data_IF_074756993521
#
_entry.id   IF_074756993521
#
_cell.length_a   1.000
_cell.length_b   1.000
_cell.length_c   1.000
_cell.angle_alpha   90.00
_cell.angle_beta   90.00
_cell.angle_gamma   90.00
#
_symmetry.space_group_name_H-M   'P 1'
#
loop_
_entity.id
_entity.type
_entity.pdbx_description
1 polymer ?
#
# COMPACT_ATOMS: atom_id res chain seq x y z
N UNK A 1 37.64 -6.67 -27.65
CA UNK A 1 36.63 -6.67 -26.55
C UNK A 1 38.08 -6.60 -25.68
N UNK A 2 37.75 -5.87 -24.61
CA UNK A 2 38.80 -5.94 -23.44
C UNK A 2 38.74 -7.05 -22.61
N UNK A 3 39.50 -8.04 -22.17
CA UNK A 3 39.79 -9.13 -21.32
C UNK A 3 39.10 -8.62 -20.14
N UNK A 4 38.74 -7.70 -19.31
CA UNK A 4 37.67 -7.65 -17.82
C UNK A 4 36.59 -7.81 -18.61
N UNK A 5 36.21 -6.83 -19.91
CA UNK A 5 34.64 -7.02 -20.11
C UNK A 5 34.14 -8.44 -20.29
N UNK A 6 35.17 -9.35 -21.46
CA UNK A 6 34.95 -10.71 -21.64
C UNK A 6 34.76 -11.35 -19.99
N UNK A 7 35.35 -11.60 -19.22
CA UNK A 7 35.44 -12.11 -17.78
C UNK A 7 33.84 -11.60 -17.05
N UNK A 8 33.90 -10.20 -17.17
CA UNK A 8 32.23 -10.06 -16.52
C UNK A 8 31.39 -10.12 -17.01
N UNK A 9 31.14 -10.75 -18.31
CA UNK A 9 29.79 -11.53 -19.42
C UNK A 9 30.14 -12.82 -18.89
N UNK A 10 31.07 -13.45 -18.82
CA UNK A 10 31.27 -14.80 -18.39
C UNK A 10 30.64 -15.12 -16.92
N UNK A 11 31.01 -14.04 -16.09
CA UNK A 11 30.63 -14.04 -14.59
C UNK A 11 29.14 -14.04 -14.43
N UNK A 12 28.68 -13.11 -15.36
CA UNK A 12 26.65 -13.08 -15.46
C UNK A 12 26.48 -14.63 -15.99
N UNK A 13 26.66 -15.25 -17.03
CA UNK A 13 26.38 -16.26 -17.56
C UNK A 13 26.55 -17.64 -16.69
N UNK A 14 27.43 -17.42 -15.50
CA UNK A 14 27.31 -18.84 -14.58
C UNK A 14 25.97 -18.90 -13.88
N UNK A 15 25.14 -17.01 -13.36
CA UNK A 15 24.13 -17.63 -12.80
C UNK A 15 23.17 -17.19 -13.44
N UNK A 16 23.07 -17.61 -15.20
CA UNK A 16 22.03 -17.18 -16.02
C UNK A 16 21.37 -16.25 -16.47
N UNK A 17 22.15 -14.81 -16.46
CA UNK A 17 22.57 -13.49 -16.39
C UNK A 17 22.77 -13.18 -17.69
N UNK A 18 22.17 -11.85 -18.21
CA UNK A 18 22.30 -11.29 -19.68
C UNK A 18 23.71 -10.64 -19.92
N UNK A 19 23.85 -10.06 -18.71
CA UNK A 19 24.94 -9.36 -18.28
C UNK A 19 25.09 -7.77 -17.94
N UNK A 20 24.08 -6.83 -18.23
CA UNK A 20 23.44 -5.60 -18.00
C UNK A 20 22.54 -5.11 -16.43
N UNK A 21 22.20 -6.28 -15.93
CA UNK A 21 21.60 -6.69 -14.45
C UNK A 21 22.18 -5.96 -13.19
N UNK A 22 21.53 -5.33 -12.06
CA UNK A 22 22.12 -4.58 -11.33
C UNK A 22 22.67 -5.72 -9.92
N UNK A 23 23.62 -5.21 -9.31
CA UNK A 23 24.37 -6.03 -8.40
C UNK A 23 23.44 -6.73 -7.56
N UNK A 24 22.06 -6.17 -7.03
CA UNK A 24 21.22 -6.50 -6.23
C UNK A 24 20.42 -8.07 -6.75
N UNK A 25 20.13 -7.91 -8.14
CA UNK A 25 19.41 -9.16 -8.52
C UNK A 25 20.05 -10.20 -8.77
N UNK A 26 22.23 -10.14 -8.95
CA UNK A 26 22.93 -11.05 -8.79
C UNK A 26 23.35 -11.62 -7.24
N UNK A 27 22.99 -10.72 -6.53
CA UNK A 27 23.26 -11.37 -5.12
C UNK A 27 21.94 -12.11 -4.44
N UNK A 28 20.98 -11.51 -4.93
CA UNK A 28 19.31 -13.05 -4.77
C UNK A 28 19.47 -13.99 -5.59
N UNK A 29 19.72 -14.56 -6.75
CA UNK A 29 20.13 -15.32 -7.60
C UNK A 29 21.27 -16.08 -7.40
N UNK A 30 22.32 -15.36 -6.55
CA UNK A 30 23.86 -15.96 -5.93
C UNK A 30 23.02 -16.88 -5.07
N UNK A 31 22.31 -16.20 -4.15
CA UNK A 31 21.86 -16.77 -2.52
C UNK A 31 20.71 -18.37 -3.23
N UNK A 32 19.85 -17.67 -3.57
CA UNK A 32 19.12 -18.93 -4.52
C UNK A 32 19.80 -20.23 -4.82
N UNK A 33 20.79 -20.04 -5.44
CA UNK A 33 21.67 -21.05 -6.34
C UNK A 33 22.61 -21.67 -5.27
N UNK A 34 23.45 -20.61 -4.06
CA UNK A 34 24.12 -21.24 -3.36
C UNK A 34 23.19 -22.05 -2.07
N UNK A 35 21.81 -22.31 -1.80
CA UNK A 35 20.83 -22.76 -0.89
C UNK A 35 21.06 -24.67 -1.84
N UNK A 36 20.85 -24.46 -3.04
CA UNK A 36 20.81 -25.72 -3.70
C UNK A 36 22.25 -26.29 -3.93
N UNK A 37 23.67 -25.64 -3.81
CA UNK A 37 25.12 -26.06 -4.17
C UNK A 37 25.74 -26.39 -3.03
N UNK A 38 24.72 -25.52 -1.04
CA UNK A 38 25.48 -25.79 -0.23
C UNK A 38 26.15 -27.36 0.16
N UNK A 39 27.38 -27.24 0.76
CA UNK A 39 27.91 -28.56 1.23
C UNK A 39 26.59 -29.10 1.76
N UNK A 40 26.14 -28.77 2.99
CA UNK A 40 25.17 -29.36 3.84
C UNK A 40 24.12 -29.92 3.36
N UNK A 41 23.64 -29.48 2.38
CA UNK A 41 22.35 -29.90 2.17
C UNK A 41 22.67 -30.62 0.49
N UNK A 42 23.25 -30.65 -0.05
CA UNK A 42 23.80 -31.76 -0.83
C UNK A 42 24.80 -32.70 -0.24
N UNK A 43 23.94 -33.73 -0.35
CA UNK A 43 24.24 -35.09 1.11
C UNK A 43 25.89 -35.99 0.67
N UNK A 44 26.41 -35.81 -0.63
CA UNK A 44 27.43 -35.82 -1.06
C UNK A 44 28.50 -35.17 -1.21
N UNK A 45 29.85 -35.09 -0.86
CA UNK A 45 30.62 -34.49 -0.95
C UNK A 45 31.56 -34.34 -2.54
N UNK A 46 30.45 -35.04 -3.41
CA UNK A 46 31.41 -35.03 -4.80
C UNK A 46 32.27 -33.73 -5.10
N UNK A 47 33.02 -34.06 -5.49
CA UNK A 47 33.82 -33.35 -6.16
C UNK A 47 33.36 -31.75 -7.27
N UNK A 48 32.57 -32.32 -8.13
CA UNK A 48 32.06 -31.62 -9.11
C UNK A 48 31.11 -30.84 -8.19
N UNK A 49 30.62 -30.78 -6.89
CA UNK A 49 30.00 -29.53 -6.80
C UNK A 49 30.79 -28.71 -5.77
N UNK A 50 32.14 -29.34 -5.49
CA UNK A 50 32.67 -28.29 -4.60
C UNK A 50 33.15 -27.62 -6.38
N UNK A 51 33.32 -28.05 -7.46
CA UNK A 51 34.13 -27.50 -8.24
C UNK A 51 33.40 -25.96 -8.85
N UNK A 52 32.30 -26.73 -8.82
CA UNK A 52 30.94 -25.66 -9.27
C UNK A 52 30.89 -24.54 -7.64
N UNK A 53 30.99 -24.57 -6.71
CA UNK A 53 30.61 -23.99 -5.66
C UNK A 53 31.96 -22.92 -5.79
N UNK A 54 32.96 -23.48 -6.29
CA UNK A 54 34.17 -22.27 -6.33
C UNK A 54 34.23 -21.26 -7.93
N UNK A 55 33.61 -21.95 -8.33
CA UNK A 55 33.45 -21.31 -9.94
C UNK A 55 32.28 -20.05 -9.38
N UNK A 56 31.30 -20.36 -8.64
CA UNK A 56 30.43 -19.45 -8.36
C UNK A 56 30.64 -18.31 -7.41
N UNK A 57 31.71 -18.40 -6.41
CA UNK A 57 32.07 -17.78 -5.68
C UNK A 57 33.11 -16.86 -6.02
N UNK A 58 33.87 -17.58 -7.23
CA UNK A 58 34.38 -16.49 -7.90
C UNK A 58 34.18 -15.62 -8.64
N UNK A 59 33.25 -16.19 -9.30
CA UNK A 59 32.24 -15.12 -10.49
C UNK A 59 31.55 -14.07 -9.82
N UNK A 60 31.28 -14.54 -8.53
CA UNK A 60 30.27 -13.39 -7.79
C UNK A 60 31.47 -12.37 -6.95
N UNK A 61 32.53 -12.72 -6.81
CA UNK A 61 33.69 -12.12 -6.14
C UNK A 61 33.79 -10.69 -7.28
N UNK A 62 33.92 -11.29 -8.94
CA UNK A 62 34.02 -10.63 -10.19
C UNK A 62 32.76 -9.71 -10.13
N UNK A 63 31.51 -9.99 -9.97
CA UNK A 63 30.80 -9.54 -9.93
C UNK A 63 30.29 -8.26 -8.70
N UNK A 64 31.11 -8.99 -7.83
CA UNK A 64 30.69 -7.57 -6.63
C UNK A 64 31.18 -6.19 -6.92
N UNK A 65 32.74 -6.35 -7.65
CA UNK A 65 33.46 -5.48 -7.75
C UNK A 65 33.42 -4.60 -8.88
N UNK A 66 32.84 -5.32 -10.14
CA UNK A 66 32.51 -5.00 -11.40
C UNK A 66 30.99 -4.72 -12.05
N UNK A 67 29.96 -5.04 -11.46
CA UNK A 67 28.69 -4.84 -11.19
C UNK A 67 28.16 -3.50 -11.54
N UNK A 68 27.68 -3.20 -11.83
CA UNK A 68 26.62 -1.84 -11.92
C UNK A 68 25.40 -1.72 -10.95
N UNK A 69 25.10 -0.80 -10.29
CA UNK A 69 24.43 -0.44 -9.31
C UNK A 69 23.47 0.59 -9.38
N UNK A 70 22.14 0.34 -9.57
CA UNK A 70 21.65 1.36 -9.04
C UNK A 70 20.63 2.08 -8.15
N UNK A 71 20.82 3.10 -8.51
CA UNK A 71 20.46 4.16 -7.26
C UNK A 71 19.15 5.10 -8.10
N UNK A 72 18.10 5.37 -7.60
CA UNK A 72 16.74 6.34 -8.36
C UNK A 72 17.22 7.20 -7.41
N UNK A 73 16.95 8.64 -8.11
CA UNK A 73 16.89 9.92 -7.19
C UNK A 73 15.66 10.72 -8.03
N UNK A 74 14.51 11.09 -6.94
CA UNK A 74 14.01 12.25 -7.43
C UNK A 74 14.28 13.67 -7.32
N UNK A 75 13.95 14.36 -8.54
CA UNK A 75 14.46 15.75 -8.72
C UNK A 75 12.98 16.33 -8.78
N UNK A 76 12.75 17.81 -8.85
CA UNK A 76 12.02 18.64 -9.46
C UNK A 76 11.93 18.83 -10.65
N UNK A 77 10.65 19.39 -11.68
CA UNK A 77 10.69 19.89 -12.71
C UNK A 77 11.15 20.76 -12.73
N UNK A 78 11.52 21.52 -12.04
CA UNK A 78 12.35 22.92 -12.20
C UNK A 78 13.98 22.45 -12.69
N UNK A 79 14.18 21.79 -11.45
CA UNK A 79 15.93 21.18 -11.14
C UNK A 79 15.85 20.57 -12.61
N UNK A 80 15.29 19.55 -12.69
CA UNK A 80 14.91 19.31 -14.27
C UNK A 80 15.48 19.93 -15.59
N UNK A 81 14.78 20.79 -15.84
CA UNK A 81 14.76 22.32 -16.59
C UNK A 81 16.15 22.85 -16.36
N UNK A 82 16.54 23.00 -15.27
CA UNK A 82 17.83 24.03 -15.40
C UNK A 82 18.87 23.12 -15.28
N UNK A 83 18.73 21.94 -15.25
CA UNK A 83 19.99 20.74 -15.01
C UNK A 83 20.93 21.36 -13.71
N UNK A 84 22.16 21.22 -14.01
CA UNK A 84 23.35 21.20 -12.78
C UNK A 84 24.40 20.22 -12.28
N UNK A 85 24.80 20.50 -11.27
CA UNK A 85 25.92 19.78 -10.46
C UNK A 85 24.94 19.54 -9.28
N UNK A 86 24.89 18.46 -8.63
CA UNK A 86 24.44 17.74 -7.69
C UNK A 86 25.03 16.93 -6.78
N UNK A 87 25.07 17.41 -5.48
CA UNK A 87 25.36 16.33 -4.85
C UNK A 87 24.57 15.13 -4.01
N UNK A 88 24.74 14.26 -4.32
CA UNK A 88 23.64 12.89 -3.86
C UNK A 88 24.36 11.96 -2.98
N UNK A 89 23.97 11.36 -1.72
CA UNK A 89 24.55 10.44 -0.86
C UNK A 89 23.60 9.27 -1.69
N UNK A 90 24.74 8.60 -1.89
CA UNK A 90 24.69 7.21 -2.27
C UNK A 90 25.10 6.39 -1.08
N UNK A 91 24.41 5.80 -0.09
CA UNK A 91 24.25 5.49 0.74
C UNK A 91 24.81 6.09 2.47
N UNK A 92 26.09 5.80 2.60
CA UNK A 92 27.50 6.45 3.39
C UNK A 92 28.20 7.52 2.81
N UNK A 93 28.16 7.38 1.48
CA UNK A 93 29.15 8.12 0.54
C UNK A 93 28.34 9.34 -0.32
N UNK A 94 28.85 10.42 -0.28
CA UNK A 94 28.93 11.39 -1.21
C UNK A 94 29.33 11.46 -2.51
N UNK A 95 28.50 11.87 -3.49
CA UNK A 95 28.91 11.57 -5.11
C UNK A 95 28.08 12.90 -5.81
N UNK A 96 29.13 13.35 -6.61
CA UNK A 96 28.86 14.51 -7.33
C UNK A 96 28.05 13.61 -8.32
N UNK A 97 26.97 14.81 -9.30
CA UNK A 97 26.31 13.98 -10.38
C UNK A 97 26.49 15.16 -10.91
N UNK A 98 26.20 15.51 -12.68
CA UNK A 98 26.27 16.06 -13.70
C UNK A 98 24.83 15.87 -14.09
N UNK A 99 24.11 16.64 -13.86
CA UNK A 99 22.27 16.82 -14.71
C UNK A 99 22.35 17.38 -15.73
N UNK A 100 21.95 17.05 -17.27
CA UNK A 100 21.83 17.60 -17.63
C UNK A 100 20.81 18.44 -17.87
N UNK A 101 20.52 19.33 -18.93
CA UNK A 101 19.26 20.38 -19.19
C UNK A 101 18.36 19.47 -19.74
N UNK A 102 16.86 19.86 -19.42
CA UNK A 102 15.89 18.71 -20.12
C UNK A 102 15.80 17.77 -19.53
N UNK A 103 16.39 17.47 -18.28
CA UNK A 103 16.42 15.82 -18.20
C UNK A 103 14.92 15.14 -18.08
N UNK A 104 14.59 14.00 -18.77
CA UNK A 104 13.79 13.08 -18.53
C UNK A 104 13.66 12.37 -17.66
N UNK A 105 12.27 11.50 -17.34
CA UNK A 105 11.94 10.49 -16.48
C UNK A 105 12.77 9.63 -16.83
N UNK A 106 13.71 8.50 -16.15
CA UNK A 106 14.26 7.37 -16.51
C UNK A 106 15.46 8.08 -17.21
N UNK A 107 16.34 9.39 -17.24
CA UNK A 107 17.46 9.45 -17.60
C UNK A 107 18.61 8.71 -16.62
N UNK A 108 19.44 7.85 -16.79
CA UNK A 108 20.67 7.35 -16.18
C UNK A 108 21.92 8.49 -16.33
N UNK A 109 22.11 8.78 -15.20
CA UNK A 109 23.58 9.48 -15.19
C UNK A 109 24.36 8.90 -14.25
N UNK A 110 26.00 8.88 -14.47
CA UNK A 110 26.87 7.94 -14.06
C UNK A 110 27.62 9.57 -12.82
N UNK A 111 28.00 9.27 -11.50
CA UNK A 111 28.46 10.37 -10.30
C UNK A 111 29.77 9.99 -11.38
N UNK A 112 30.26 11.38 -11.20
CA UNK A 112 31.54 11.77 -10.96
C UNK A 112 32.29 11.24 -9.72
N UNK A 113 33.20 10.20 -10.39
CA UNK A 113 34.37 9.53 -9.79
C UNK A 113 34.08 8.22 -9.27
N UNK A 114 32.95 7.90 -9.20
CA UNK A 114 32.09 6.11 -9.25
C UNK A 114 31.70 6.03 -10.11
N UNK A 115 31.95 5.00 -11.80
CA UNK A 115 31.53 4.65 -12.34
C UNK A 115 30.28 3.90 -12.38
N UNK A 116 30.76 2.41 -11.47
CA UNK A 116 30.12 1.60 -11.04
C UNK A 116 28.19 2.01 -10.68
N UNK A 117 28.45 3.31 -10.39
CA UNK A 117 27.09 3.79 -10.01
C UNK A 117 26.40 4.12 -11.27
N UNK A 118 24.73 3.73 -11.56
CA UNK A 118 23.95 4.36 -12.70
C UNK A 118 23.48 5.09 -11.75
N UNK A 119 22.67 5.69 -11.95
CA UNK A 119 21.67 6.97 -11.07
C UNK A 119 20.72 7.41 -12.38
N UNK A 120 19.58 6.85 -11.70
CA UNK A 120 18.32 6.82 -12.74
C UNK A 120 17.37 8.13 -12.17
N UNK A 121 17.04 9.29 -12.62
CA UNK A 121 16.40 10.06 -12.43
C UNK A 121 15.29 10.21 -12.65
N UNK A 122 14.30 10.67 -11.50
CA UNK A 122 12.98 10.31 -11.86
C UNK A 122 12.50 12.00 -11.12
N UNK A 123 12.34 12.69 -12.50
CA UNK A 123 11.26 13.96 -12.30
C UNK A 123 9.66 13.90 -11.60
N UNK A 124 9.88 14.16 -10.35
CA UNK A 124 8.25 14.48 -9.99
C UNK A 124 8.08 15.84 -9.02
N UNK A 125 7.16 15.94 -9.23
CA UNK A 125 6.89 17.11 -8.45
C UNK A 125 6.85 16.94 -7.22
N UNK A 126 7.49 17.51 -6.27
CA UNK A 126 7.07 17.18 -4.71
C UNK A 126 6.13 18.00 -4.75
N UNK A 127 4.86 17.58 -4.86
CA UNK A 127 4.06 17.66 -3.93
C UNK A 127 4.12 18.37 -2.98
N UNK A 128 4.42 19.28 -2.10
CA UNK A 128 4.09 19.53 -0.98
C UNK A 128 3.10 18.96 -0.89
N UNK A 129 2.93 17.91 0.53
CA UNK A 129 1.20 17.33 1.32
C UNK A 129 1.13 18.37 2.01
N UNK A 130 0.80 19.33 1.27
CA UNK A 130 0.08 20.45 1.98
C UNK A 130 -1.32 19.73 3.01
N UNK A 131 -1.73 19.68 4.35
CA UNK A 131 -2.03 19.04 4.95
C UNK A 131 -3.15 19.11 5.33
N UNK A 132 -3.61 18.33 3.83
CA UNK A 132 -5.28 17.77 3.39
C UNK A 132 -5.89 16.70 4.44
N UNK A 133 -4.93 16.08 4.97
CA UNK A 133 -5.60 15.50 6.35
C UNK A 133 -6.22 15.79 7.52
N UNK A 134 -5.83 17.62 7.72
CA UNK A 134 -6.62 18.80 8.95
C UNK A 134 -7.94 18.76 8.27
N UNK A 135 -8.41 19.07 7.15
CA UNK A 135 -9.60 19.26 6.18
C UNK A 135 -10.17 18.17 6.29
N UNK A 136 -9.81 16.74 5.71
CA UNK A 136 -10.34 15.50 5.58
C UNK A 136 -10.89 14.50 6.57
N UNK A 137 -10.04 15.17 7.73
CA UNK A 137 -10.17 13.94 9.09
C UNK A 137 -11.36 15.09 9.77
N UNK A 138 -11.73 16.49 9.83
CA UNK A 138 -12.60 17.65 10.21
C UNK A 138 -13.93 17.14 9.35
N UNK A 139 -13.50 16.83 7.89
CA UNK A 139 -15.16 16.76 6.90
C UNK A 139 -14.95 15.05 7.56
N UNK A 140 -14.49 14.46 7.42
CA UNK A 140 -15.01 13.04 8.15
C UNK A 140 -15.70 12.67 9.37
N UNK A 141 -15.41 13.57 10.33
CA UNK A 141 -16.09 13.79 11.63
C UNK A 141 -17.64 14.33 11.51
N UNK A 142 -17.83 15.80 10.55
CA UNK A 142 -18.97 15.71 10.21
C UNK A 142 -19.96 15.04 10.07
N UNK A 143 -19.59 14.60 8.86
CA UNK A 143 -20.29 13.41 7.77
C UNK A 143 -20.75 12.22 9.13
N UNK A 144 -19.71 11.85 10.00
CA UNK A 144 -20.20 10.97 11.04
C UNK A 144 -21.50 11.17 11.57
N UNK A 145 -21.45 12.91 12.44
CA UNK A 145 -21.94 13.82 13.59
C UNK A 145 -23.38 13.38 12.48
N UNK A 146 -23.45 13.73 10.97
CA UNK A 146 -24.70 13.60 10.25
C UNK A 146 -25.13 12.67 10.40
N UNK A 147 -25.15 11.48 10.09
CA UNK A 147 -25.37 10.21 10.37
C UNK A 147 -25.86 9.83 11.35
N UNK A 148 -24.77 10.06 12.68
CA UNK A 148 -25.96 9.58 14.01
C UNK A 148 -27.15 10.03 13.96
N UNK A 149 -26.96 12.13 13.88
CA UNK A 149 -28.05 12.48 14.00
C UNK A 149 -29.12 11.70 12.81
N UNK A 150 -29.35 11.58 11.95
CA UNK A 150 -30.13 10.71 11.07
C UNK A 150 -31.01 8.98 11.50
N UNK A 151 -30.16 8.68 12.43
CA UNK A 151 -29.93 7.85 13.22
C UNK A 151 -31.26 7.27 14.24
N UNK A 152 -30.55 8.92 14.98
CA UNK A 152 -31.30 9.02 16.20
C UNK A 152 -32.25 9.69 15.87
N UNK A 153 -33.31 10.58 14.79
CA UNK A 153 -33.99 10.99 14.35
C UNK A 153 -35.15 9.63 13.77
N UNK A 154 -34.22 8.67 13.10
CA UNK A 154 -34.94 7.82 12.31
C UNK A 154 -35.57 6.60 13.74
N UNK A 155 -35.05 6.27 14.98
CA UNK A 155 -35.00 5.99 15.72
C UNK A 155 -36.16 6.59 16.53
N UNK A 156 -36.02 7.64 16.94
CA UNK A 156 -37.49 8.41 17.80
C UNK A 156 -38.77 8.16 16.58
N UNK A 157 -38.66 8.29 15.25
CA UNK A 157 -39.96 8.22 14.19
C UNK A 157 -40.61 7.06 14.10
N UNK A 158 -39.70 6.03 14.86
CA UNK A 158 -40.11 4.78 14.36
C UNK A 158 -40.69 4.40 16.09
N UNK A 159 -40.13 4.75 17.06
CA UNK A 159 -40.85 4.74 18.65
C UNK A 159 -42.22 5.83 18.59
N UNK A 160 -42.33 6.56 18.08
CA UNK A 160 -43.92 7.56 17.74
C UNK A 160 -44.55 6.59 17.20
N UNK A 161 -44.31 5.30 15.87
CA UNK A 161 -45.31 5.06 15.50
C UNK A 161 -45.35 3.58 16.26
N UNK A 162 -44.38 3.28 16.88
CA UNK A 162 -44.57 2.02 17.45
C UNK A 162 -45.82 2.19 18.58
N UNK A 163 -45.79 3.45 19.26
CA UNK A 163 -47.08 3.77 20.13
C UNK A 163 -48.01 4.03 19.76
N UNK A 164 -48.37 4.70 18.63
CA UNK A 164 -49.43 5.03 18.21
C UNK A 164 -49.73 3.94 17.77
N UNK A 165 -48.85 2.97 17.09
CA UNK A 165 -49.68 1.79 16.88
C UNK A 165 -50.18 0.51 17.92
N UNK A 166 -49.36 0.46 19.15
CA UNK A 166 -50.38 0.14 19.98
C UNK A 166 -51.30 0.56 21.01
N UNK A 167 -51.70 2.20 20.48
CA UNK A 167 -52.49 3.02 21.14
C UNK A 167 -54.00 2.36 20.68
N UNK A 168 -53.88 2.86 19.13
CA UNK A 168 -54.78 1.82 17.88
C UNK A 168 -54.88 0.75 18.38
N UNK A 169 -54.15 -0.22 19.02
CA UNK A 169 -54.41 -1.42 19.19
C UNK A 169 -55.40 -1.62 20.73
N UNK A 170 -55.26 -1.23 21.33
CA UNK A 170 -55.77 -0.88 22.68
C UNK A 170 -57.06 -0.59 22.70
N UNK A 171 -57.18 0.57 21.89
CA UNK A 171 -58.45 1.16 21.28
C UNK A 171 -59.39 0.05 20.71
N UNK A 172 -59.39 -0.33 19.63
CA UNK A 172 -59.84 -1.73 19.26
C UNK A 172 -60.13 -2.69 20.33
N UNK A 173 -59.17 -3.31 20.49
CA UNK A 173 -59.44 -4.64 21.83
C UNK A 173 -60.43 -4.02 23.04
N UNK A 174 -60.33 -2.29 23.59
CA UNK A 174 -61.58 -1.79 24.64
C UNK A 174 -62.87 -1.81 23.49
N UNK A 175 -62.77 -1.24 22.28
CA UNK A 175 -64.24 -2.45 21.51
C UNK A 175 -64.82 -3.28 21.23
N UNK A 176 -63.67 -4.36 21.46
CA UNK A 176 -64.06 -5.98 21.57
C UNK A 176 -64.36 -6.63 22.56
N UNK A 177 -63.86 -6.27 23.62
CA UNK A 177 -64.14 -6.76 24.88
C UNK A 177 -65.53 -6.55 25.09
N UNK A 178 -66.86 -7.25 24.85
CA UNK A 178 -67.60 -6.94 25.19
C UNK A 178 -68.48 -6.37 26.27
N UNK A 179 -68.79 -5.07 26.34
CA UNK A 179 -69.27 -4.13 27.83
C UNK A 179 -69.59 -5.22 28.77
N UNK A 180 -68.96 -5.12 30.10
CA UNK A 180 -69.51 -6.09 30.64
C UNK A 180 -70.77 -6.40 31.60
N UNK A 181 -71.13 -7.43 32.11
CA UNK A 181 -72.66 -7.42 32.51
C UNK A 181 -72.92 -6.40 33.10
N UNK A 182 -72.01 -5.41 34.16
CA UNK A 182 -72.31 -4.77 34.76
C UNK A 182 -72.73 -3.10 33.78
N UNK A 183 -71.85 -3.00 32.86
CA UNK A 183 -72.46 -2.08 31.83
C UNK A 183 -73.23 -1.77 31.12
N UNK A 184 -73.83 -3.23 30.95
CA UNK A 184 -75.32 -3.66 30.05
C UNK A 184 -75.98 -3.20 31.39
N UNK A 185 -76.34 -4.08 32.41
CA UNK A 185 -77.28 -3.48 33.20
C UNK A 185 -77.28 -2.27 33.50
N UNK A 186 -75.92 -1.17 33.76
CA UNK A 186 -76.50 0.18 34.10
C UNK A 186 -76.69 0.96 32.72
N UNK A 187 -76.54 -0.08 31.56
CA UNK A 187 -77.58 1.07 30.18
C UNK A 187 -78.65 0.46 30.24
N UNK A 188 -79.15 -0.62 30.75
CA UNK A 188 -80.57 -0.76 30.97
C UNK A 188 -81.49 0.16 31.67
N UNK A 189 -80.76 0.12 32.91
CA UNK A 189 -81.44 0.91 33.81
C UNK A 189 -81.59 2.53 33.35
N UNK A 190 -80.32 2.75 32.92
CA UNK A 190 -80.59 4.31 32.47
C UNK A 190 -81.56 4.25 31.34
N UNK A 191 -82.40 3.27 30.42
CA UNK A 191 -82.44 3.60 29.26
C UNK A 191 -84.48 2.96 29.70
N UNK A 192 -84.44 2.66 30.82
CA UNK A 192 -85.81 2.50 31.18
C UNK A 192 -86.71 3.81 31.83
N UNK A 193 -86.49 4.52 31.64
CA UNK A 193 -87.07 5.94 32.12
C UNK A 193 -87.29 6.89 31.25
N UNK A 194 -87.46 6.21 30.15
CA UNK A 194 -88.37 7.13 28.67
C UNK A 194 -89.60 6.05 28.62
N UNK A 195 -90.38 5.65 29.59
CA UNK A 195 -92.01 5.20 29.22
C UNK A 195 -92.76 4.98 30.39
N UNK A 196 -93.52 6.18 30.03
CA UNK A 196 -94.69 6.40 31.01
C UNK A 196 -94.01 7.43 32.48
#
# INVERSE_FOLDING_TARGET
MSEPHEAIVKAYKVFGLEGDEDFSVVRDRFRNVIKEVHPDTAKDGDAKTVARLQRMLKAYEVLRRFAPRRHDITITPEEARKGGIRTIKIHDREAMIRIPVAVKNGTVVVPIGDPLWRVHIKVQDVMVDADLNQQGEAELKRLAAMKKKFEDTKVSEAEEDADAHTNLLKAFCERFVKASPAARFAKWVRGGSNAA
#
